data_IF_877877939654
#
_entry.id   IF_877877939654
#
_cell.length_a   1.000
_cell.length_b   1.000
_cell.length_c   1.000
_cell.angle_alpha   90.00
_cell.angle_beta   90.00
_cell.angle_gamma   90.00
#
_symmetry.space_group_name_H-M   'P 1'
#
loop_
_entity.id
_entity.type
_entity.pdbx_description
1 polymer ?
#
# COMPACT_ATOMS: atom_id res chain seq x y z
N UNK A 1 -12.84 -15.60 -14.01
CA UNK A 1 -11.85 -14.93 -12.81
C UNK A 1 -10.40 -14.63 -13.55
N UNK A 2 -9.56 -15.42 -13.68
CA UNK A 2 -8.09 -15.96 -14.07
C UNK A 2 -7.86 -14.38 -14.41
N UNK A 3 -8.44 -13.83 -15.25
CA UNK A 3 -7.94 -12.76 -16.64
C UNK A 3 -8.04 -11.25 -15.64
N UNK A 4 -9.01 -11.44 -14.40
CA UNK A 4 -9.38 -10.11 -13.59
C UNK A 4 -7.82 -10.33 -12.98
N UNK A 5 -7.87 -10.99 -12.18
CA UNK A 5 -6.78 -11.17 -11.25
C UNK A 5 -5.04 -11.30 -11.74
N UNK A 6 -4.97 -11.57 -13.06
CA UNK A 6 -3.48 -10.87 -14.06
C UNK A 6 -3.73 -9.64 -14.28
N UNK A 7 -4.88 -9.03 -14.78
CA UNK A 7 -5.00 -7.28 -15.42
C UNK A 7 -4.86 -6.66 -14.13
N UNK A 8 -5.03 -7.57 -13.13
CA UNK A 8 -5.07 -6.70 -11.36
C UNK A 8 -3.47 -6.49 -11.49
N UNK A 9 -3.01 -7.67 -11.14
CA UNK A 9 -1.97 -7.90 -10.71
C UNK A 9 -0.80 -7.07 -12.14
N UNK A 10 -1.11 -7.23 -12.83
CA UNK A 10 -0.30 -6.27 -13.95
C UNK A 10 -0.16 -5.10 -14.01
N UNK A 11 -1.68 -4.10 -13.19
CA UNK A 11 -1.56 -2.88 -13.56
C UNK A 11 -0.87 -2.76 -12.02
N UNK A 12 -0.85 -3.12 -11.34
CA UNK A 12 -0.26 -2.88 -10.13
C UNK A 12 1.79 -2.71 -10.08
N UNK A 13 1.85 -4.18 -10.90
CA UNK A 13 3.23 -4.52 -11.06
C UNK A 13 3.70 -3.17 -12.22
N UNK A 14 2.98 -2.70 -13.07
CA UNK A 14 3.57 -1.97 -14.22
C UNK A 14 3.23 -0.62 -13.83
N UNK A 15 2.70 -0.35 -12.64
CA UNK A 15 2.89 0.99 -11.84
C UNK A 15 3.72 0.86 -10.81
N UNK A 16 4.14 -0.38 -9.78
CA UNK A 16 5.52 -0.05 -9.04
C UNK A 16 6.33 -0.21 -9.78
N UNK A 17 6.90 -1.00 -11.22
CA UNK A 17 7.71 -0.50 -11.67
C UNK A 17 8.07 0.76 -12.44
N UNK A 18 7.12 1.31 -12.70
CA UNK A 18 6.98 2.36 -13.81
C UNK A 18 7.88 3.51 -12.37
N UNK A 19 7.37 3.42 -10.98
CA UNK A 19 8.17 4.14 -10.31
C UNK A 19 9.37 3.82 -9.54
N UNK A 20 9.84 2.79 -9.80
CA UNK A 20 11.41 2.40 -9.21
C UNK A 20 12.27 3.01 -9.97
N UNK A 21 11.79 2.59 -11.39
CA UNK A 21 12.35 3.19 -12.84
C UNK A 21 12.51 4.40 -12.96
N UNK A 22 12.40 5.20 -12.34
CA UNK A 22 11.53 6.46 -12.40
C UNK A 22 12.81 7.26 -11.57
N UNK A 23 13.66 8.53 -13.08
CA UNK A 23 15.08 8.90 -12.48
C UNK A 23 14.84 10.02 -11.34
N UNK A 24 15.62 8.90 -10.06
CA UNK A 24 15.63 10.13 -8.74
C UNK A 24 16.03 11.37 -8.76
N UNK A 25 16.65 12.31 -9.99
CA UNK A 25 17.12 13.25 -10.20
C UNK A 25 16.19 14.45 -9.67
N UNK A 26 14.88 14.15 -9.12
CA UNK A 26 13.97 14.76 -8.78
C UNK A 26 13.49 15.26 -7.36
N UNK A 27 14.65 14.41 -6.53
CA UNK A 27 14.37 14.35 -5.36
C UNK A 27 13.95 15.54 -4.04
N UNK A 28 14.33 16.67 -4.29
CA UNK A 28 14.15 18.01 -4.09
C UNK A 28 12.85 17.98 -3.31
N UNK A 29 11.82 17.59 -4.08
CA UNK A 29 10.75 17.53 -3.59
C UNK A 29 10.10 16.63 -2.50
N UNK A 30 9.62 16.76 -1.52
CA UNK A 30 8.94 16.27 -0.53
C UNK A 30 7.84 15.03 -0.44
N UNK A 31 7.47 15.17 -1.46
CA UNK A 31 6.78 14.33 -2.45
C UNK A 31 7.11 13.46 -3.12
N UNK A 32 8.17 13.24 -3.22
CA UNK A 32 9.30 12.34 -4.69
C UNK A 32 9.81 11.46 -3.54
N UNK A 33 10.55 11.97 -2.28
CA UNK A 33 11.48 11.56 -1.43
C UNK A 33 11.43 10.06 -1.19
N UNK A 34 10.14 9.80 -0.68
CA UNK A 34 9.49 8.44 -0.60
C UNK A 34 8.93 7.62 -1.28
N UNK A 35 9.00 8.03 -2.45
CA UNK A 35 7.88 7.37 -3.65
C UNK A 35 8.26 5.77 -4.12
N UNK A 36 9.53 5.53 -3.56
CA UNK A 36 9.82 4.05 -3.64
C UNK A 36 9.16 3.01 -2.97
N UNK A 37 8.23 3.68 -1.87
CA UNK A 37 7.86 2.83 -1.13
C UNK A 37 6.36 2.42 -1.72
N UNK A 38 5.99 3.53 -2.37
CA UNK A 38 4.67 3.40 -2.96
C UNK A 38 5.10 1.80 -4.77
N UNK A 39 6.48 2.38 -4.69
CA UNK A 39 7.07 1.41 -6.20
C UNK A 39 6.66 0.22 -5.20
N UNK A 40 7.39 -0.32 -4.72
CA UNK A 40 7.48 -1.16 -3.60
C UNK A 40 5.79 -1.88 -3.16
N UNK A 41 5.24 -1.19 -2.76
CA UNK A 41 3.57 -1.21 -2.51
C UNK A 41 3.23 -2.27 -3.45
N UNK A 42 3.39 -1.92 -4.91
CA UNK A 42 2.51 -2.16 -6.49
C UNK A 42 2.97 -3.40 -6.83
N UNK A 43 4.75 -3.52 -6.80
CA UNK A 43 5.20 -4.81 -6.80
C UNK A 43 4.63 -5.84 -6.46
N UNK A 44 4.84 -5.73 -4.92
CA UNK A 44 4.25 -7.17 -3.87
C UNK A 44 3.44 -6.82 -4.42
N UNK A 45 2.32 -5.54 -4.14
CA UNK A 45 0.86 -6.54 -4.49
C UNK A 45 0.43 -6.70 -5.70
N UNK A 46 0.65 -6.17 -6.75
CA UNK A 46 0.70 -6.87 -7.78
C UNK A 46 1.28 -8.32 -8.15
N UNK A 47 1.87 -8.62 -7.17
CA UNK A 47 2.40 -10.45 -7.07
C UNK A 47 1.86 -11.21 -5.98
N UNK A 48 0.86 -10.38 -4.83
CA UNK A 48 0.01 -11.02 -4.36
C UNK A 48 -1.41 -11.44 -5.46
N UNK A 49 -1.79 -10.59 -6.37
CA UNK A 49 -2.95 -10.83 -7.19
C UNK A 49 -2.77 -12.12 -7.84
N UNK A 50 -1.15 -12.50 -8.56
CA UNK A 50 -0.90 -13.58 -9.00
C UNK A 50 -0.98 -14.70 -8.44
N UNK A 51 -0.61 -14.70 -7.26
CA UNK A 51 -0.80 -15.85 -6.07
C UNK A 51 -1.89 -16.21 -6.64
N UNK A 52 -2.95 -15.73 -6.07
CA UNK A 52 -4.36 -16.04 -6.68
C UNK A 52 -4.61 -17.01 -7.95
N UNK A 53 -4.33 -16.47 -8.52
CA UNK A 53 -3.82 -17.27 -10.12
C UNK A 53 -3.43 -18.87 -9.84
N UNK A 54 -2.13 -18.74 -8.98
CA UNK A 54 -1.79 -20.35 -8.89
C UNK A 54 -2.51 -20.90 -8.04
N UNK A 55 -3.49 -20.55 -7.17
CA UNK A 55 -4.34 -21.20 -6.16
C UNK A 55 -5.17 -21.66 -6.77
N UNK A 56 -5.56 -21.28 -7.86
CA UNK A 56 -7.11 -21.72 -8.85
C UNK A 56 -6.52 -22.91 -9.54
N UNK A 57 -4.89 -22.96 -10.54
CA UNK A 57 -4.47 -23.57 -11.10
C UNK A 57 -3.82 -24.47 -10.77
N UNK A 58 -3.28 -24.64 -9.55
CA UNK A 58 -2.42 -25.53 -8.79
C UNK A 58 -2.95 -25.73 -7.11
N UNK A 59 -4.37 -26.05 -6.80
CA UNK A 59 -4.51 -26.30 -6.18
C UNK A 59 -3.87 -27.35 -5.31
N UNK A 60 -2.78 -28.23 -5.39
CA UNK A 60 -2.14 -28.88 -4.78
C UNK A 60 -1.03 -28.77 -3.52
N UNK A 61 -0.50 -27.07 -3.83
CA UNK A 61 0.05 -25.91 -3.59
C UNK A 61 -0.65 -25.11 -2.80
N UNK A 62 -1.77 -25.39 -2.45
CA UNK A 62 -2.71 -24.54 -1.68
C UNK A 62 -2.28 -23.63 -0.25
N UNK A 63 -1.63 -24.75 0.51
CA UNK A 63 -1.12 -24.34 1.80
C UNK A 63 0.23 -23.06 1.42
N UNK A 64 0.93 -23.66 0.45
CA UNK A 64 1.95 -23.10 -0.14
C UNK A 64 1.53 -21.35 -0.34
N UNK A 65 0.90 -21.27 -0.80
CA UNK A 65 0.03 -19.93 -1.53
C UNK A 65 -0.29 -19.34 -0.71
N UNK A 66 -1.27 -19.85 0.71
CA UNK A 66 -2.06 -19.78 1.47
C UNK A 66 -1.01 -18.74 2.02
N UNK A 67 0.30 -19.34 2.64
CA UNK A 67 1.08 -18.68 3.37
C UNK A 67 2.07 -17.48 3.11
N UNK A 68 2.28 -17.68 1.55
CA UNK A 68 2.78 -16.46 0.91
C UNK A 68 1.69 -15.25 0.51
N UNK A 69 0.48 -15.24 0.77
CA UNK A 69 -0.43 -14.56 0.66
C UNK A 69 -0.92 -14.02 1.79
N UNK A 70 -0.61 -14.63 2.91
CA UNK A 70 -1.08 -14.56 4.77
C UNK A 70 0.45 -13.42 4.71
N UNK A 71 1.71 -13.36 4.19
CA UNK A 71 2.79 -12.55 4.44
C UNK A 71 2.81 -11.52 3.52
N UNK A 72 2.74 -11.46 2.28
CA UNK A 72 2.96 -10.62 1.04
C UNK A 72 1.62 -9.70 1.38
N UNK A 73 0.25 -10.32 1.41
CA UNK A 73 -0.19 -8.90 1.43
C UNK A 73 -0.37 -8.00 2.48
N UNK A 74 0.43 -8.37 4.24
CA UNK A 74 0.64 -7.20 5.13
C UNK A 74 1.56 -6.37 4.71
N UNK A 75 2.48 -7.21 3.96
CA UNK A 75 3.67 -6.37 3.86
C UNK A 75 3.46 -5.49 2.85
N UNK A 76 2.74 -5.44 1.65
CA UNK A 76 2.33 -4.49 0.72
C UNK A 76 1.72 -3.62 1.14
N UNK A 77 1.00 -3.64 2.42
CA UNK A 77 0.34 -2.42 2.62
C UNK A 77 0.78 -1.52 3.69
N UNK A 78 1.94 -2.79 4.39
CA UNK A 78 2.89 -1.30 5.27
C UNK A 78 3.75 -0.97 4.75
N UNK A 79 3.65 -0.88 3.28
CA UNK A 79 4.63 -0.13 2.20
C UNK A 79 4.02 1.16 2.28
N UNK A 80 2.75 0.97 1.88
CA UNK A 80 1.52 1.92 1.43
C UNK A 80 1.20 2.91 2.79
N UNK A 81 1.28 2.41 3.71
CA UNK A 81 0.98 2.72 5.14
C UNK A 81 2.08 3.78 5.97
N UNK A 82 3.29 2.98 5.33
CA UNK A 82 4.69 3.64 5.63
C UNK A 82 4.56 4.87 5.03
N UNK A 83 4.46 4.72 3.52
CA UNK A 83 4.24 6.01 2.83
C UNK A 83 3.97 7.02 2.94
N UNK A 84 2.38 6.87 3.18
CA UNK A 84 1.37 7.12 3.71
C UNK A 84 2.02 8.29 5.07
N UNK A 85 1.80 7.69 5.88
CA UNK A 85 2.82 8.05 7.34
C UNK A 85 3.94 9.11 7.15
N UNK A 86 4.93 9.02 7.00
CA UNK A 86 6.40 9.52 6.64
C UNK A 86 6.01 10.71 5.47
N UNK A 87 5.05 10.91 5.02
CA UNK A 87 5.28 12.26 4.12
C UNK A 87 4.16 12.92 4.78
N UNK A 88 3.00 12.62 5.28
CA UNK A 88 2.26 13.67 6.45
C UNK A 88 3.81 14.52 7.30
N UNK A 89 4.46 13.16 8.11
CA UNK A 89 5.60 14.25 8.82
C UNK A 89 6.29 15.69 8.49
N UNK A 90 7.23 14.70 7.11
CA UNK A 90 7.64 15.59 6.34
C UNK A 90 6.99 16.93 6.33
N UNK A 91 5.26 16.84 5.67
CA UNK A 91 4.32 17.87 5.85
C UNK A 91 4.51 18.77 7.23
N UNK A 92 3.87 18.10 7.90
CA UNK A 92 3.72 18.96 9.08
C UNK A 92 4.79 19.11 10.17
N UNK A 93 6.29 18.71 9.65
CA UNK A 93 7.45 18.98 10.92
C UNK A 93 7.03 18.99 12.45
N UNK A 94 6.17 18.44 12.98
CA UNK A 94 5.62 18.38 14.24
C UNK A 94 6.01 16.95 15.18
N UNK A 95 6.14 15.84 14.23
CA UNK A 95 6.29 14.39 14.93
C UNK A 95 7.77 14.12 15.21
N UNK A 96 8.13 13.56 15.70
CA UNK A 96 9.78 13.14 15.54
C UNK A 96 9.31 11.26 14.83
N UNK A 97 10.35 11.31 14.04
CA UNK A 97 10.64 9.87 13.21
C UNK A 97 10.17 8.33 14.23
N UNK A 98 10.59 8.83 15.32
CA UNK A 98 10.67 8.00 16.48
C UNK A 98 9.21 7.62 16.88
N UNK A 99 8.85 8.35 17.05
CA UNK A 99 7.16 8.05 17.65
C UNK A 99 6.38 7.91 16.58
N UNK A 100 6.65 7.79 15.35
CA UNK A 100 5.73 7.41 14.16
C UNK A 100 6.53 5.99 14.14
N UNK A 101 7.63 5.87 14.14
CA UNK A 101 7.99 4.54 14.16
C UNK A 101 7.53 3.23 15.02
N UNK A 102 7.05 3.66 16.45
CA UNK A 102 6.41 3.21 17.78
C UNK A 102 4.85 2.93 17.17
N UNK A 103 4.11 4.01 16.95
CA UNK A 103 3.06 4.22 16.74
C UNK A 103 2.62 3.35 15.43
N UNK A 104 3.42 3.06 14.65
CA UNK A 104 3.71 2.21 13.41
C UNK A 104 3.78 0.52 13.90
N UNK A 105 4.55 0.44 14.30
CA UNK A 105 4.62 -0.80 15.30
C UNK A 105 3.77 -1.61 16.27
N UNK A 106 3.10 -0.89 17.10
CA UNK A 106 2.07 -1.11 17.51
C UNK A 106 1.00 -0.83 17.20
N UNK A 107 0.52 -0.48 16.01
CA UNK A 107 -0.55 -0.61 15.17
C UNK A 107 -0.20 -1.90 14.18
N UNK A 108 0.73 -2.46 13.87
CA UNK A 108 1.26 -3.53 12.88
C UNK A 108 0.75 -4.72 14.35
N UNK A 109 1.24 -4.29 15.32
CA UNK A 109 0.92 -5.59 16.17
C UNK A 109 -0.13 -6.09 16.69
N UNK A 110 -1.22 -5.10 16.43
CA UNK A 110 -2.69 -5.39 16.73
C UNK A 110 -3.32 -6.86 15.55
N UNK A 111 -3.55 -6.31 14.35
CA UNK A 111 -3.71 -7.59 13.35
C UNK A 111 -2.76 -8.63 13.94
N UNK A 112 -2.14 -9.16 13.61
CA UNK A 112 -0.83 -9.80 14.18
C UNK A 112 -1.56 -10.80 15.22
N UNK A 113 -1.42 -10.13 16.28
CA UNK A 113 -2.13 -10.81 17.53
C UNK A 113 -3.71 -11.88 17.34
N UNK A 114 -4.43 -10.97 16.94
CA UNK A 114 -5.91 -11.03 16.74
C UNK A 114 -5.64 -12.55 15.43
N UNK A 115 -4.85 -12.17 14.62
CA UNK A 115 -4.73 -13.26 13.76
C UNK A 115 -4.53 -14.74 14.09
N UNK A 116 -2.74 -14.78 14.88
CA UNK A 116 -2.56 -15.81 15.57
C UNK A 116 -3.46 -16.28 17.23
N UNK A 117 -4.71 -15.64 17.05
CA UNK A 117 -5.59 -16.32 18.19
C UNK A 117 -7.09 -16.42 17.35
N UNK A 118 -6.61 -16.80 16.02
CA UNK A 118 -8.07 -17.18 15.50
C UNK A 118 -7.88 -18.36 14.75
N UNK A 119 -8.83 -19.58 14.43
CA UNK A 119 -8.57 -20.85 14.51
C UNK A 119 -8.55 -21.07 12.95
N UNK A 120 -8.93 -20.04 12.12
CA UNK A 120 -8.46 -20.05 10.41
C UNK A 120 -7.48 -18.81 10.44
N UNK A 121 -5.97 -19.05 10.63
CA UNK A 121 -4.96 -17.90 10.67
C UNK A 121 -4.57 -17.42 9.15
N UNK A 122 -5.17 -18.06 8.39
CA UNK A 122 -4.98 -17.49 6.71
C UNK A 122 -6.24 -16.52 6.74
N UNK A 123 -7.33 -17.02 7.01
CA UNK A 123 -8.43 -16.30 6.58
C UNK A 123 -8.91 -15.17 7.46
N UNK A 124 -8.20 -15.20 8.82
CA UNK A 124 -8.78 -13.95 9.43
C UNK A 124 -7.02 -12.95 9.12
N UNK A 125 -6.12 -13.39 8.93
CA UNK A 125 -4.92 -12.39 8.50
C UNK A 125 -5.45 -11.64 7.66
N UNK A 126 -5.43 -12.45 6.27
CA UNK A 126 -6.38 -11.47 5.42
C UNK A 126 -7.03 -10.39 5.38
N UNK A 127 -8.20 -10.96 6.05
CA UNK A 127 -9.18 -9.71 6.78
C UNK A 127 -8.91 -8.97 7.45
N UNK A 128 -7.66 -8.98 8.23
CA UNK A 128 -7.37 -7.39 9.24
C UNK A 128 -6.40 -7.01 8.48
N UNK A 129 -5.87 -7.49 7.53
CA UNK A 129 -4.65 -6.67 6.78
C UNK A 129 -5.38 -5.56 5.98
N UNK A 130 -6.47 -6.23 5.61
CA UNK A 130 -7.34 -5.16 4.41
C UNK A 130 -8.47 -4.40 5.07
N UNK A 131 -8.50 -4.53 5.80
CA UNK A 131 -9.29 -3.63 7.58
C UNK A 131 -8.18 -2.89 8.34
N UNK A 132 -7.74 -3.30 8.90
CA UNK A 132 -6.39 -2.91 10.14
C UNK A 132 -5.05 -2.01 8.78
N UNK A 133 -5.02 -2.28 8.05
CA UNK A 133 -3.41 -1.98 7.36
C UNK A 133 -4.30 -1.33 5.99
N UNK A 134 -5.39 -1.72 5.38
CA UNK A 134 -5.24 -1.00 3.87
C UNK A 134 -5.88 -0.08 4.04
N UNK A 135 -7.50 -0.33 4.84
CA UNK A 135 -7.66 1.00 4.58
C UNK A 135 -6.92 2.51 4.84
N UNK A 136 -6.62 2.50 6.20
CA UNK A 136 -6.14 3.69 6.96
C UNK A 136 -4.52 3.67 6.05
N UNK A 137 -3.72 2.81 5.32
CA UNK A 137 -2.48 2.91 4.50
C UNK A 137 -3.50 3.43 3.18
N UNK A 138 -4.27 3.73 2.78
CA UNK A 138 -5.36 4.08 1.59
C UNK A 138 -5.83 5.43 1.81
N UNK A 139 -6.21 5.68 2.94
CA UNK A 139 -6.63 7.14 3.42
C UNK A 139 -5.13 7.96 3.63
N UNK A 140 -4.07 7.75 4.63
CA UNK A 140 -3.23 8.91 4.84
C UNK A 140 -2.59 8.69 3.52
N UNK A 141 -2.76 7.84 2.77
CA UNK A 141 -1.76 8.31 1.16
C UNK A 141 -2.56 9.05 0.54
N UNK A 142 -4.10 9.24 0.54
CA UNK A 142 -5.18 9.65 0.16
C UNK A 142 -4.51 11.56 0.24
N UNK A 143 -4.93 11.44 2.14
CA UNK A 143 -4.59 12.99 2.31
C UNK A 143 -3.46 13.42 2.36
N UNK A 144 -2.36 12.60 2.20
CA UNK A 144 -1.72 13.35 1.69
C UNK A 144 -0.98 13.94 0.19
N UNK A 145 -2.10 13.08 -0.95
CA UNK A 145 -1.62 13.28 -2.35
C UNK A 145 -2.80 15.03 -1.92
N UNK A 146 -3.69 14.81 -1.28
CA UNK A 146 -4.66 15.91 -1.13
C UNK A 146 -3.98 17.19 -0.87
N UNK A 147 -3.37 17.16 0.36
CA UNK A 147 -2.57 18.32 1.45
C UNK A 147 -1.14 19.07 0.21
N UNK A 148 -0.58 17.90 -0.59
CA UNK A 148 0.29 18.49 -1.77
C UNK A 148 -0.10 19.23 -2.85
N UNK A 149 -1.42 18.75 -3.06
CA UNK A 149 -2.66 19.81 -4.16
C UNK A 149 -2.77 21.42 -3.40
N UNK A 150 -2.71 21.64 -2.75
CA UNK A 150 -2.80 22.89 -1.94
C UNK A 150 -1.69 23.37 -1.80
N UNK A 151 -0.59 22.84 -2.24
CA UNK A 151 1.03 23.64 -1.83
C UNK A 151 1.17 24.35 -3.22
N UNK A 152 1.59 25.92 -3.52
CA UNK A 152 1.95 27.00 -4.13
C UNK A 152 2.96 25.79 -5.13
N UNK A 153 3.64 25.09 -4.96
CA UNK A 153 4.81 24.63 -5.60
C UNK A 153 4.16 23.71 -7.00
N UNK A 154 3.32 23.38 -7.13
CA UNK A 154 2.31 22.82 -8.15
C UNK A 154 1.99 23.25 -8.81
N UNK A 155 2.06 23.00 -10.31
CA UNK A 155 1.16 23.80 -11.42
C UNK A 155 -0.19 23.50 -11.04
N UNK A 156 -0.93 24.02 -11.95
CA UNK A 156 -2.68 23.60 -11.90
C UNK A 156 -2.55 22.10 -12.20
N UNK A 157 -2.00 21.73 -13.41
CA UNK A 157 -2.22 20.01 -14.31
C UNK A 157 -1.78 19.24 -13.15
N UNK A 158 -0.82 19.69 -12.49
CA UNK A 158 0.12 18.62 -11.56
C UNK A 158 -0.92 18.55 -10.41
N UNK A 159 -1.61 19.39 -9.82
CA UNK A 159 -3.15 19.49 -9.11
C UNK A 159 -3.73 18.94 -9.16
N UNK A 160 -4.50 18.64 -10.47
CA UNK A 160 -4.93 18.09 -11.28
C UNK A 160 -5.04 16.41 -11.30
N UNK A 161 -3.44 16.00 -11.23
CA UNK A 161 -3.35 14.94 -11.04
C UNK A 161 -3.23 14.45 -9.73
N UNK A 162 -3.09 15.14 -8.29
CA UNK A 162 -2.90 14.68 -7.26
C UNK A 162 -3.76 14.73 -6.56
N UNK A 163 -4.62 15.27 -7.29
CA UNK A 163 -6.36 15.23 -7.05
C UNK A 163 -6.75 13.85 -7.10
N UNK A 164 -6.83 13.55 -8.57
CA UNK A 164 -6.89 12.31 -9.26
C UNK A 164 -6.44 11.64 -7.92
N UNK A 165 -5.19 11.09 -8.00
CA UNK A 165 -4.85 10.27 -6.88
C UNK A 165 -5.13 9.99 -5.71
N UNK A 166 -5.43 11.19 -5.33
CA UNK A 166 -6.15 11.01 -3.51
C UNK A 166 -7.55 10.62 -4.08
N UNK A 167 -7.96 10.52 -4.91
CA UNK A 167 -9.82 10.01 -5.19
C UNK A 167 -9.42 8.70 -5.36
N UNK A 168 -8.44 8.38 -6.23
CA UNK A 168 -8.21 6.47 -6.37
C UNK A 168 -8.18 6.33 -5.71
N UNK A 169 -7.11 6.90 -4.64
CA UNK A 169 -6.84 5.68 -3.01
C UNK A 169 -7.88 5.55 -2.81
N UNK A 170 -8.44 6.78 -2.34
CA UNK A 170 -10.10 6.72 -1.75
C UNK A 170 -10.86 5.67 -1.84
N UNK A 171 -10.79 5.32 -3.26
CA UNK A 171 -11.55 4.09 -3.76
C UNK A 171 -11.06 3.30 -3.60
N UNK A 172 -9.92 2.92 -3.60
CA UNK A 172 -9.27 1.62 -3.82
C UNK A 172 -9.42 1.41 -2.15
N UNK A 173 -9.36 2.27 -1.49
CA UNK A 173 -9.21 1.58 -0.12
C UNK A 173 -10.77 1.23 0.41
N UNK A 174 -11.94 1.72 -0.26
CA UNK A 174 -13.32 1.01 -0.03
C UNK A 174 -13.18 -0.38 -0.70
N UNK A 175 -12.60 -0.43 -2.16
CA UNK A 175 -12.76 -1.65 -2.97
C UNK A 175 -11.82 -2.51 -2.21
N UNK A 176 -10.37 -2.25 -1.55
CA UNK A 176 -9.83 -3.42 -0.97
C UNK A 176 -10.30 -4.25 0.19
N UNK A 177 -11.25 -3.31 0.93
CA UNK A 177 -11.77 -4.49 2.10
C UNK A 177 -12.92 -5.21 1.70
#
# INVERSE_FOLDING_TARGET
>A
MLYIYFIYGLSFFSFGLAILLYPKRLEENSLLKNIWLLGLFGIVHGATEWIEIFKIVEPSNLDVFNLLNFILIPISFLFLFYFGLVSLIDYYKKLSYSHIIIIFMLWAIIPLLITLSSHDIYLTGNIYARYLLAIPATFLTAYRYYLYKNSHTFSEDQKRYLLLFSITFLIYGFLSG
#
